data_IF_690914318990
#
_entry.id   IF_690914318990
#
_cell.length_a   1.000
_cell.length_b   1.000
_cell.length_c   1.000
_cell.angle_alpha   90.00
_cell.angle_beta   90.00
_cell.angle_gamma   90.00
#
_symmetry.space_group_name_H-M   'P 1'
#
loop_
_entity.id
_entity.type
_entity.pdbx_description
1 polymer ?
#
# COMPACT_ATOMS: atom_id res chain seq x y z
N UNK A 1 -7.24 7.55 15.41
CA UNK A 1 -7.62 8.24 14.17
C UNK A 1 -6.83 7.23 13.30
N UNK A 2 -8.04 7.15 12.04
CA UNK A 2 -7.95 6.84 10.89
C UNK A 2 -6.02 7.15 10.53
N UNK A 3 -5.65 6.05 10.00
CA UNK A 3 -4.01 5.97 9.47
C UNK A 3 -4.14 6.80 8.13
N UNK A 4 -3.80 7.86 8.01
CA UNK A 4 -3.74 8.77 6.44
C UNK A 4 -2.89 7.50 5.49
N UNK A 5 -3.77 7.59 4.52
CA UNK A 5 -3.46 6.27 3.27
C UNK A 5 -3.93 6.15 2.56
N UNK A 6 -3.80 4.98 1.58
CA UNK A 6 -4.47 4.61 0.50
C UNK A 6 -3.69 2.88 0.23
N UNK A 7 -5.24 2.21 -0.18
CA UNK A 7 -4.35 1.03 -1.17
C UNK A 7 -3.38 1.41 -2.59
N UNK A 8 -2.42 0.92 -2.85
CA UNK A 8 -1.83 1.12 -4.22
C UNK A 8 -2.67 -0.07 -4.87
N UNK A 9 -2.48 0.48 -6.28
CA UNK A 9 -3.23 0.07 -7.32
C UNK A 9 -1.95 -0.58 -8.32
N UNK A 10 -1.76 -1.68 -8.57
CA UNK A 10 -1.05 -2.18 -9.91
C UNK A 10 -1.35 -1.39 -11.15
N UNK A 11 -0.98 -1.59 -12.50
CA UNK A 11 -1.24 -0.94 -13.58
C UNK A 11 -2.36 -1.63 -13.94
N UNK A 12 -2.95 -2.36 -13.76
CA UNK A 12 -4.18 -3.13 -13.80
C UNK A 12 -5.60 -2.45 -13.06
N UNK A 13 -5.15 -1.63 -12.32
CA UNK A 13 -5.87 -1.24 -11.15
C UNK A 13 -6.39 -1.88 -10.30
N UNK A 14 -5.85 -3.04 -9.45
CA UNK A 14 -5.83 -4.43 -8.80
C UNK A 14 -4.86 -3.41 -7.49
N UNK A 15 -5.45 -4.07 -6.08
CA UNK A 15 -4.95 -3.80 -4.94
C UNK A 15 -3.94 -4.96 -4.72
N UNK A 16 -3.00 -4.44 -4.25
CA UNK A 16 -1.71 -5.47 -4.22
C UNK A 16 -2.00 -6.61 -2.91
N UNK A 17 -2.55 -7.94 -2.92
CA UNK A 17 -2.54 -8.83 -1.86
C UNK A 17 -1.42 -9.02 -1.28
N UNK A 18 -2.08 -9.69 0.22
CA UNK A 18 -0.42 -9.78 0.87
C UNK A 18 -1.09 -10.85 2.20
N UNK A 19 -0.55 -11.90 2.81
CA UNK A 19 -0.92 -12.90 3.17
C UNK A 19 -0.41 -13.10 4.53
N UNK A 20 0.56 -12.25 5.23
CA UNK A 20 1.34 -11.55 6.25
C UNK A 20 0.75 -10.36 7.20
N UNK A 21 -0.33 -10.34 7.83
CA UNK A 21 -1.11 -9.21 8.40
C UNK A 21 0.24 -7.99 9.47
N UNK A 22 0.01 -6.89 8.98
CA UNK A 22 1.16 -5.91 9.89
C UNK A 22 2.24 -5.51 8.45
N UNK A 23 3.16 -5.34 9.54
CA UNK A 23 4.30 -5.46 8.78
C UNK A 23 5.14 -5.73 8.04
N UNK A 24 5.22 -6.14 7.17
CA UNK A 24 5.78 -7.13 5.52
C UNK A 24 6.74 -6.31 4.52
N UNK A 25 7.82 -6.96 4.37
CA UNK A 25 8.73 -6.70 3.52
C UNK A 25 8.31 -5.96 1.86
N UNK A 26 7.26 -6.82 1.49
CA UNK A 26 6.55 -6.67 0.40
C UNK A 26 5.65 -5.68 0.29
N UNK A 27 4.69 -5.12 1.43
CA UNK A 27 3.90 -3.99 1.03
C UNK A 27 4.49 -2.67 1.75
N UNK A 28 6.03 -2.82 2.22
CA UNK A 28 7.06 -1.77 2.03
C UNK A 28 7.60 -1.65 0.60
N UNK A 29 7.72 -2.94 -0.06
CA UNK A 29 8.33 -2.37 -1.71
C UNK A 29 7.31 -1.70 -2.49
N UNK A 30 6.28 -2.45 -2.06
CA UNK A 30 5.10 -1.79 -2.74
C UNK A 30 4.95 -0.13 -2.97
N UNK A 31 4.84 0.27 -1.42
CA UNK A 31 4.56 1.56 -1.26
C UNK A 31 5.65 2.35 -1.41
N UNK A 32 7.09 2.10 -1.20
CA UNK A 32 8.01 2.41 -2.10
C UNK A 32 8.16 2.68 -3.46
N UNK A 33 7.04 2.14 -4.18
CA UNK A 33 7.18 2.43 -5.54
C UNK A 33 6.22 3.12 -5.76
N UNK A 34 5.42 3.32 -5.45
CA UNK A 34 4.40 4.33 -4.83
C UNK A 34 4.79 5.59 -4.49
N UNK A 35 5.95 6.01 -3.81
CA UNK A 35 6.72 6.95 -3.58
C UNK A 35 6.70 7.28 -1.88
N UNK A 36 6.40 6.63 -1.12
CA UNK A 36 6.02 6.68 -0.30
C UNK A 36 7.00 5.35 0.87
N UNK A 37 6.99 5.79 2.30
CA UNK A 37 8.64 5.10 3.05
C UNK A 37 7.69 3.80 3.51
N UNK A 38 6.73 3.90 4.01
CA UNK A 38 5.60 3.17 4.81
C UNK A 38 4.84 2.44 4.11
N UNK A 39 4.28 0.87 4.15
CA UNK A 39 3.65 0.56 4.24
C UNK A 39 2.98 -1.28 4.86
N UNK A 40 1.94 -1.35 5.11
CA UNK A 40 1.93 -2.84 5.77
C UNK A 40 0.51 -3.42 5.42
N UNK A 41 0.50 -4.64 5.41
CA UNK A 41 -0.68 -5.55 4.94
C UNK A 41 -1.97 -5.16 6.03
N UNK A 42 -3.23 -4.64 5.44
CA UNK A 42 -4.26 -4.45 6.37
C UNK A 42 -5.27 -5.40 5.35
N UNK A 43 -6.22 -5.86 6.50
CA UNK A 43 -7.64 -6.81 5.19
C UNK A 43 -7.24 -7.45 4.20
N UNK A 44 -5.50 -8.24 3.99
CA UNK A 44 -5.55 -9.31 3.43
C UNK A 44 -4.66 -7.94 1.72
N UNK A 45 -4.79 -6.64 2.02
CA UNK A 45 -4.27 -5.77 0.93
C UNK A 45 -3.30 -4.55 1.40
N UNK A 46 -1.94 -4.43 1.04
CA UNK A 46 -0.96 -3.42 0.64
C UNK A 46 -1.99 -2.16 1.97
N UNK A 47 -1.62 -1.62 2.62
CA UNK A 47 -1.98 -0.31 3.18
C UNK A 47 -0.54 0.91 2.93
N UNK A 48 -0.43 1.74 2.08
CA UNK A 48 0.41 2.44 1.66
C UNK A 48 -0.06 4.07 3.06
N UNK A 49 1.08 4.37 4.12
CA UNK A 49 1.02 5.23 4.94
C UNK A 49 0.93 6.84 3.79
N UNK A 50 0.52 7.77 4.09
CA UNK A 50 0.29 8.98 3.53
C UNK A 50 0.39 8.57 1.95
N UNK A 51 -0.02 7.25 1.25
CA UNK A 51 -0.59 7.56 -0.13
C UNK A 51 -1.60 8.55 -0.30
N UNK A 52 -1.31 9.40 -1.14
CA UNK A 52 -2.70 10.46 -1.44
C UNK A 52 -3.46 9.92 -2.71
N UNK A 53 -4.37 10.17 -2.95
CA UNK A 53 -5.68 9.09 -4.25
C UNK A 53 -4.85 9.48 -5.21
N UNK A 54 -4.18 10.55 -5.70
CA UNK A 54 -3.57 10.97 -7.38
C UNK A 54 -2.72 10.12 -7.68
N UNK A 55 -1.81 9.14 -6.83
CA UNK A 55 -1.03 8.22 -6.39
C UNK A 55 -0.92 7.11 -6.44
N UNK A 56 -2.07 6.61 -6.59
CA UNK A 56 -2.49 4.86 -5.72
C UNK A 56 -2.04 4.31 -7.27
N UNK A 57 -1.88 4.75 -8.43
CA UNK A 57 -1.34 4.12 -9.39
C UNK A 57 -0.32 4.27 -10.11
N UNK A 58 0.58 3.78 -10.36
CA UNK A 58 1.77 3.69 -10.91
C UNK A 58 1.93 2.94 -12.78
#
# INVERSE_FOLDING_TARGET
ADVPGNYPLDKDGNTYTCLELGENKDCQKVCKLHGVQYGYCYAFFCWCKELDDKDVSV
#
